data_IF_396001510476
#
_entry.id   IF_396001510476
#
_cell.length_a   1.000
_cell.length_b   1.000
_cell.length_c   1.000
_cell.angle_alpha   90.00
_cell.angle_beta   90.00
_cell.angle_gamma   90.00
#
_symmetry.space_group_name_H-M   'P 1'
#
loop_
_entity.id
_entity.type
_entity.pdbx_description
1 polymer ?
#
# COMPACT_ATOMS: atom_id res chain seq x y z
N UNK A 1 -11.50 -0.52 -1.59
CA UNK A 1 -11.58 1.14 -1.35
C UNK A 1 -10.26 2.00 -0.63
N UNK A 2 -10.42 3.54 -1.01
CA UNK A 2 -9.57 4.15 -0.59
C UNK A 2 -9.70 5.75 -0.03
N UNK A 3 -9.62 5.49 0.94
CA UNK A 3 -9.84 7.29 1.77
C UNK A 3 -8.70 8.49 1.08
N UNK A 4 -9.11 9.41 0.86
CA UNK A 4 -8.60 10.75 0.70
C UNK A 4 -8.79 11.69 1.90
N UNK A 5 -7.61 12.46 2.08
CA UNK A 5 -7.99 13.55 3.22
C UNK A 5 -6.77 14.88 2.38
N UNK A 6 -7.09 16.19 2.70
CA UNK A 6 -6.92 16.73 2.09
C UNK A 6 -5.76 17.58 3.43
N UNK A 7 -4.85 18.32 3.17
CA UNK A 7 -3.93 19.20 3.69
C UNK A 7 -4.89 20.03 4.45
N UNK A 8 -4.99 20.09 5.93
CA UNK A 8 -5.49 20.93 7.51
C UNK A 8 -6.88 19.98 7.59
N UNK A 9 -7.02 19.02 6.97
CA UNK A 9 -7.82 17.90 7.45
C UNK A 9 -9.03 18.62 6.97
N UNK A 10 -9.84 19.40 5.69
CA UNK A 10 -10.70 20.50 5.48
C UNK A 10 -11.25 19.60 4.72
N UNK A 11 -11.17 18.29 4.20
CA UNK A 11 -11.93 17.36 3.41
C UNK A 11 -11.40 16.19 3.31
N UNK A 12 -12.49 15.09 3.41
CA UNK A 12 -11.76 14.02 3.44
C UNK A 12 -13.13 12.97 2.83
N UNK A 13 -12.52 12.22 2.12
CA UNK A 13 -12.51 11.56 0.99
C UNK A 13 -13.00 10.30 1.33
N UNK A 14 -13.87 9.06 0.96
CA UNK A 14 -14.13 7.27 0.48
C UNK A 14 -14.41 7.58 -0.56
N UNK A 15 -13.60 6.67 -1.52
CA UNK A 15 -13.77 6.13 -2.87
C UNK A 15 -14.02 4.40 -2.61
N UNK A 16 -15.14 3.95 -2.79
CA UNK A 16 -15.09 2.05 -2.83
C UNK A 16 -16.13 1.94 -3.48
N UNK A 17 -15.65 0.13 -4.02
CA UNK A 17 -16.60 -0.31 -5.06
C UNK A 17 -16.69 -2.06 -4.80
N UNK A 18 -17.62 -2.16 -5.36
CA UNK A 18 -17.80 -3.98 -5.62
C UNK A 18 -17.69 -4.31 -7.11
N UNK A 19 -18.05 -5.14 -7.54
CA UNK A 19 -17.53 -5.66 -8.69
C UNK A 19 -18.94 -5.15 -9.16
N UNK A 20 -19.52 -4.37 -9.10
CA UNK A 20 -20.83 -3.82 -9.48
C UNK A 20 -21.17 -2.50 -9.76
N UNK A 21 -21.12 -2.05 -8.63
CA UNK A 21 -21.38 -0.94 -8.16
C UNK A 21 -19.86 -0.06 -7.60
N UNK A 22 -20.01 1.75 -8.06
CA UNK A 22 -18.85 2.40 -7.08
C UNK A 22 -19.68 3.59 -6.44
N UNK A 23 -19.20 3.54 -5.06
CA UNK A 23 -20.03 4.51 -5.02
C UNK A 23 -18.66 5.78 -4.24
N UNK A 24 -18.96 6.53 -4.00
CA UNK A 24 -17.71 7.88 -3.14
C UNK A 24 -19.05 8.78 -1.95
N UNK A 25 -17.75 9.04 -1.47
CA UNK A 25 -18.22 9.85 -0.18
C UNK A 25 -17.95 10.35 0.35
N UNK A 26 -17.79 12.24 0.00
CA UNK A 26 -17.22 13.25 0.66
C UNK A 26 -17.65 13.99 1.77
N UNK A 27 -16.92 14.58 2.46
CA UNK A 27 -17.35 15.23 3.59
C UNK A 27 -16.12 16.56 3.65
N UNK A 28 -16.79 17.77 3.93
CA UNK A 28 -15.66 18.72 3.51
C UNK A 28 -16.39 20.40 3.70
N UNK A 29 -15.50 20.91 3.83
CA UNK A 29 -16.05 22.64 3.61
C UNK A 29 -15.91 23.44 2.52
N UNK A 30 -17.07 23.99 1.90
CA UNK A 30 -16.78 24.96 0.52
C UNK A 30 -15.58 25.78 0.17
N UNK A 31 -14.66 26.19 1.93
CA UNK A 31 -14.16 27.08 1.69
C UNK A 31 -12.34 26.74 2.51
N UNK A 32 -11.90 26.14 1.59
CA UNK A 32 -10.55 26.06 1.56
C UNK A 32 -9.61 27.31 2.53
N UNK A 33 -9.92 28.13 2.47
CA UNK A 33 -8.89 29.47 2.79
C UNK A 33 -9.14 30.11 4.24
N UNK A 34 -9.93 29.29 5.11
CA UNK A 34 -10.39 29.66 6.47
C UNK A 34 -10.32 28.52 7.40
N UNK A 35 -8.81 28.43 8.13
CA UNK A 35 -8.56 27.56 8.73
C UNK A 35 -9.55 27.25 9.90
N UNK A 36 -10.43 27.59 9.84
CA UNK A 36 -11.59 27.67 11.21
C UNK A 36 -12.62 26.59 10.84
N UNK A 37 -12.26 25.87 9.47
CA UNK A 37 -13.10 24.72 9.08
C UNK A 37 -12.22 23.37 8.72
N UNK A 38 -11.32 23.21 9.75
CA UNK A 38 -10.90 21.95 10.32
C UNK A 38 -11.79 20.95 10.39
N UNK A 39 -11.50 19.57 9.45
CA UNK A 39 -12.54 18.51 10.53
C UNK A 39 -11.80 17.79 11.59
N UNK A 40 -12.35 18.63 12.96
CA UNK A 40 -11.58 17.85 14.07
C UNK A 40 -12.04 17.01 14.54
N UNK A 41 -10.98 15.97 15.40
CA UNK A 41 -11.40 14.88 16.45
C UNK A 41 -12.46 15.25 17.47
N UNK A 42 -12.01 16.64 17.71
CA UNK A 42 -12.65 17.07 19.14
C UNK A 42 -14.39 17.60 19.05
N UNK A 43 -14.71 17.09 17.86
CA UNK A 43 -16.42 18.00 17.69
C UNK A 43 -17.16 17.08 18.03
N UNK A 44 -16.46 15.69 18.65
CA UNK A 44 -17.51 14.69 18.85
C UNK A 44 -18.25 13.66 17.68
N UNK A 45 -17.63 13.61 16.45
CA UNK A 45 -18.13 12.96 15.59
C UNK A 45 -16.96 11.64 15.28
N UNK A 46 -16.28 11.67 16.16
CA UNK A 46 -15.41 10.70 15.89
C UNK A 46 -13.98 11.15 14.84
N UNK A 47 -12.85 10.09 14.75
CA UNK A 47 -11.80 10.83 14.19
C UNK A 47 -12.37 10.83 12.79
N UNK A 48 -11.79 12.10 11.95
CA UNK A 48 -12.13 12.58 10.67
C UNK A 48 -11.89 11.64 9.33
N UNK A 49 -10.79 10.86 9.65
CA UNK A 49 -10.63 9.74 8.54
C UNK A 49 -11.75 8.82 8.60
N UNK A 50 -12.34 8.55 9.96
CA UNK A 50 -13.73 7.37 9.45
C UNK A 50 -14.68 7.97 9.11
N UNK A 51 -15.02 9.34 9.01
CA UNK A 51 -16.42 9.92 9.08
C UNK A 51 -16.66 9.42 7.49
N UNK A 52 -16.18 9.54 6.55
CA UNK A 52 -16.33 9.40 4.96
C UNK A 52 -16.71 8.29 4.88
N UNK A 53 -15.80 6.86 5.64
CA UNK A 53 -16.19 5.45 5.50
C UNK A 53 -17.36 5.34 5.67
N UNK A 54 -18.20 6.10 7.24
CA UNK A 54 -19.27 5.65 7.89
C UNK A 54 -20.30 6.18 6.77
N UNK A 55 -20.10 7.55 6.41
CA UNK A 55 -21.30 7.78 5.51
C UNK A 55 -21.00 6.65 4.54
N UNK A 56 -20.10 6.27 3.86
CA UNK A 56 -20.59 5.65 2.44
C UNK A 56 -21.04 4.04 3.03
N UNK A 57 -20.51 3.88 4.34
CA UNK A 57 -21.42 2.33 4.39
C UNK A 57 -22.70 2.67 4.63
N UNK A 58 -23.13 3.28 5.36
CA UNK A 58 -24.53 3.70 5.60
C UNK A 58 -25.34 4.16 3.80
N UNK A 59 -24.83 4.94 3.07
CA UNK A 59 -25.09 4.66 1.44
C UNK A 59 -25.18 3.29 1.25
N UNK A 60 -24.07 2.64 1.56
CA UNK A 60 -24.21 1.94 0.72
C UNK A 60 -25.28 0.48 1.27
N UNK A 61 -25.39 0.23 2.47
CA UNK A 61 -26.28 -0.56 3.00
C UNK A 61 -27.66 -0.20 2.54
N UNK A 62 -28.01 1.42 2.62
CA UNK A 62 -29.08 1.28 1.84
C UNK A 62 -29.83 1.67 0.67
N UNK A 63 -28.26 1.39 -0.28
CA UNK A 63 -28.46 1.25 -1.55
C UNK A 63 -28.51 -0.34 -2.10
N UNK A 64 -27.72 -1.24 -0.80
CA UNK A 64 -28.29 -2.37 -0.53
C UNK A 64 -29.79 -2.92 -0.55
N UNK A 65 -30.72 -2.57 0.52
CA UNK A 65 -31.64 -2.63 0.54
C UNK A 65 -32.66 -2.44 -0.31
N UNK A 66 -32.33 -1.09 -0.92
CA UNK A 66 -32.80 -0.86 -1.81
C UNK A 66 -33.02 -1.30 -3.40
N UNK A 67 -32.03 -1.82 -3.57
CA UNK A 67 -31.59 -2.92 -4.44
C UNK A 67 -30.60 -3.71 -4.65
N UNK A 68 -31.10 -5.08 -3.74
CA UNK A 68 -30.03 -6.02 -3.63
C UNK A 68 -29.24 -6.89 -4.69
N UNK A 69 -30.25 -6.85 -5.98
CA UNK A 69 -29.49 -7.10 -6.87
C UNK A 69 -28.75 -6.56 -8.13
N UNK A 70 -28.52 -5.01 -7.83
CA UNK A 70 -27.33 -4.60 -8.47
C UNK A 70 -26.17 -4.67 -7.14
N UNK A 71 -26.06 -4.53 -6.17
CA UNK A 71 -25.05 -4.55 -5.12
C UNK A 71 -24.55 -6.48 -4.84
N UNK A 72 -25.59 -7.14 -4.52
CA UNK A 72 -25.23 -7.77 -4.01
C UNK A 72 -24.76 -9.58 -4.41
N UNK A 73 -24.97 -9.68 -5.85
CA UNK A 73 -24.99 -11.08 -6.50
C UNK A 73 -23.69 -11.41 -6.83
N UNK A 74 -22.90 -10.44 -6.64
CA UNK A 74 -21.42 -10.47 -7.22
C UNK A 74 -20.23 -9.67 -5.81
N UNK A 75 -20.05 -10.84 -5.29
CA UNK A 75 -19.31 -10.64 -4.01
C UNK A 75 -17.59 -10.31 -4.26
N UNK A 76 -17.44 -11.10 -5.36
CA UNK A 76 -15.59 -11.29 -5.93
C UNK A 76 -15.39 -11.31 -6.93
N UNK A 77 -14.64 -10.26 -7.19
CA UNK A 77 -13.87 -9.56 -8.66
C UNK A 77 -13.62 -11.30 -9.29
N UNK A 78 -14.13 -10.97 -10.59
CA UNK A 78 -13.20 -11.87 -11.34
C UNK A 78 -12.20 -11.75 -11.78
N UNK A 79 -10.47 -12.38 -11.67
CA UNK A 79 -9.59 -12.46 -12.63
C UNK A 79 -9.76 -12.07 -13.46
N UNK A 80 -9.04 -11.21 -14.44
CA UNK A 80 -8.76 -10.85 -15.98
C UNK A 80 -8.26 -11.75 -16.37
N UNK A 81 -8.32 -12.63 -17.65
CA UNK A 81 -7.61 -13.50 -17.96
C UNK A 81 -6.21 -13.24 -18.20
N UNK A 82 -6.20 -12.14 -18.38
CA UNK A 82 -4.94 -10.92 -18.56
C UNK A 82 -3.89 -10.83 -17.60
N UNK A 83 -4.05 -11.17 -16.78
CA UNK A 83 -3.06 -11.25 -15.11
C UNK A 83 -2.85 -12.67 -14.60
N UNK A 84 -2.21 -12.48 -14.01
CA UNK A 84 -1.86 -13.92 -13.35
C UNK A 84 -0.84 -12.84 -11.62
N UNK A 85 -1.15 -14.78 -10.94
CA UNK A 85 -0.16 -14.05 -9.58
C UNK A 85 0.70 -14.97 -9.95
N UNK A 86 2.14 -14.21 -9.19
CA UNK A 86 3.48 -14.54 -9.16
C UNK A 86 4.42 -14.38 -8.11
N UNK A 87 5.42 -15.21 -7.32
CA UNK A 87 5.99 -14.87 -6.22
C UNK A 87 7.73 -14.17 -7.22
N UNK A 88 8.00 -13.30 -6.06
CA UNK A 88 8.74 -12.24 -6.49
C UNK A 88 9.19 -11.99 -5.07
N UNK A 89 11.19 -11.34 -5.16
CA UNK A 89 11.49 -10.79 -4.04
C UNK A 89 11.11 -9.56 -3.51
N UNK A 90 9.94 -9.41 -2.49
CA UNK A 90 9.77 -8.04 -2.07
C UNK A 90 10.30 -7.11 -2.10
N UNK A 91 11.69 -7.21 -1.68
CA UNK A 91 12.53 -5.85 -2.07
C UNK A 91 12.94 -5.21 -3.33
N UNK A 92 12.82 -5.94 -4.77
CA UNK A 92 13.47 -5.53 -6.05
C UNK A 92 12.30 -6.02 -6.99
N UNK A 93 10.97 -6.55 -6.78
CA UNK A 93 10.13 -6.86 -7.15
C UNK A 93 10.47 -7.67 -8.60
N UNK A 94 11.37 -8.48 -8.36
CA UNK A 94 11.97 -8.84 -9.65
C UNK A 94 11.88 -11.00 -8.77
N UNK A 95 11.91 -11.69 -10.09
CA UNK A 95 12.57 -13.55 -9.87
C UNK A 95 13.76 -13.49 -8.89
N UNK A 96 13.80 -13.90 -7.86
CA UNK A 96 14.95 -14.87 -7.03
C UNK A 96 15.64 -15.65 -8.17
N UNK A 97 17.14 -15.75 -8.03
CA UNK A 97 18.35 -16.82 -8.70
C UNK A 97 19.16 -15.82 -8.57
N UNK A 98 20.34 -16.37 -9.34
CA UNK A 98 21.80 -16.01 -9.75
C UNK A 98 21.65 -15.28 -11.37
N UNK A 99 22.15 -14.48 -11.85
CA UNK A 99 22.02 -13.50 -13.29
C UNK A 99 23.38 -13.70 -13.37
N UNK A 100 23.46 -13.31 -14.76
CA UNK A 100 24.51 -12.57 -15.44
C UNK A 100 24.87 -11.27 -15.39
N UNK A 101 25.29 -10.57 -14.92
CA UNK A 101 25.92 -8.94 -15.06
C UNK A 101 26.40 -9.10 -16.83
N UNK A 102 26.16 -7.41 -17.18
CA UNK A 102 26.15 -6.95 -18.17
C UNK A 102 28.21 -6.95 -18.90
N UNK A 103 28.40 -6.95 -17.49
CA UNK A 103 30.04 -7.00 -17.64
C UNK A 103 30.43 -8.34 -17.49
N UNK A 104 29.37 -9.44 -17.77
CA UNK A 104 30.27 -10.85 -17.46
C UNK A 104 30.38 -11.46 -16.22
N UNK A 105 30.12 -10.61 -14.90
CA UNK A 105 29.74 -11.20 -13.62
C UNK A 105 28.80 -11.82 -13.10
N UNK A 106 28.20 -12.04 -11.76
CA UNK A 106 27.31 -12.57 -11.43
C UNK A 106 26.72 -11.98 -10.50
N UNK A 107 25.50 -12.20 -9.93
CA UNK A 107 25.13 -11.43 -8.84
C UNK A 107 23.66 -11.95 -8.54
N UNK A 108 23.21 -12.25 -7.56
CA UNK A 108 21.94 -13.02 -6.77
C UNK A 108 21.21 -11.55 -6.59
N UNK A 109 19.96 -12.16 -6.50
CA UNK A 109 19.17 -11.68 -6.47
C UNK A 109 18.66 -12.74 -4.97
N UNK A 110 17.91 -11.90 -3.85
CA UNK A 110 17.44 -13.09 -2.89
C UNK A 110 17.03 -11.84 -1.47
N UNK A 111 16.30 -12.90 -0.74
CA UNK A 111 15.20 -12.21 0.44
C UNK A 111 13.60 -12.33 0.57
N UNK A 112 13.36 -11.28 1.70
CA UNK A 112 11.77 -12.60 1.80
C UNK A 112 10.63 -12.13 0.45
N UNK A 113 9.92 -13.58 0.07
CA UNK A 113 9.23 -13.65 -0.91
C UNK A 113 8.00 -13.04 -0.73
N UNK A 114 7.20 -12.13 -1.42
CA UNK A 114 5.74 -11.81 -1.92
C UNK A 114 5.13 -12.38 -3.02
N UNK A 115 4.06 -12.60 -3.10
CA UNK A 115 3.04 -12.98 -4.24
C UNK A 115 2.40 -11.75 -4.57
N UNK A 116 2.60 -11.26 -5.51
CA UNK A 116 1.30 -10.02 -6.08
C UNK A 116 1.10 -10.51 -7.74
N UNK A 117 0.08 -9.44 -8.29
CA UNK A 117 -0.23 -9.66 -9.70
C UNK A 117 0.50 -9.19 -10.66
N UNK A 118 0.94 -9.83 -11.73
CA UNK A 118 1.35 -9.18 -12.49
C UNK A 118 0.12 -9.62 -14.18
N UNK A 119 0.37 -8.74 -15.20
CA UNK A 119 -0.06 -8.41 -17.11
C UNK A 119 0.65 -9.82 -17.11
N UNK A 120 -0.21 -10.13 -18.07
CA UNK A 120 1.00 -11.63 -18.82
C UNK A 120 1.92 -11.12 -19.68
N UNK A 121 1.47 -9.89 -20.72
CA UNK A 121 2.11 -9.36 -21.75
C UNK A 121 3.63 -8.43 -20.72
N UNK A 122 3.58 -8.02 -19.30
CA UNK A 122 4.58 -7.64 -18.69
C UNK A 122 5.05 -8.68 -16.95
N UNK A 123 5.53 -9.59 -17.48
CA UNK A 123 6.09 -10.63 -16.31
C UNK A 123 6.58 -9.37 -15.09
N UNK A 124 7.04 -10.12 -14.08
CA UNK A 124 7.78 -9.87 -13.20
C UNK A 124 8.69 -9.32 -13.90
N UNK A 125 9.79 -8.51 -13.44
CA UNK A 125 10.98 -7.60 -14.17
C UNK A 125 11.88 -8.46 -14.22
N UNK A 126 12.51 -9.44 -15.28
CA UNK A 126 13.73 -10.15 -15.67
C UNK A 126 14.54 -9.10 -15.21
N UNK A 127 15.96 -9.48 -14.65
CA UNK A 127 16.62 -9.35 -14.41
C UNK A 127 17.39 -8.65 -15.56
N UNK A 128 17.40 -8.75 -16.41
CA UNK A 128 17.72 -7.99 -17.62
C UNK A 128 17.09 -6.18 -18.31
N UNK A 129 16.10 -6.45 -17.19
CA UNK A 129 15.42 -4.87 -17.62
C UNK A 129 15.72 -3.94 -16.64
N UNK A 130 15.67 -2.44 -16.94
CA UNK A 130 16.40 -1.63 -16.05
C UNK A 130 15.22 -1.36 -15.23
N UNK A 131 15.15 -1.13 -14.31
CA UNK A 131 13.76 -0.28 -13.52
C UNK A 131 13.40 1.05 -13.34
N UNK A 132 12.62 1.22 -13.38
CA UNK A 132 11.85 2.63 -13.89
C UNK A 132 12.24 4.10 -13.82
N UNK A 133 13.76 3.84 -13.35
CA UNK A 133 14.77 5.10 -13.15
C UNK A 133 15.86 4.72 -13.91
N UNK A 134 16.05 3.48 -14.38
CA UNK A 134 17.28 3.51 -15.15
C UNK A 134 18.28 2.38 -14.59
N UNK A 135 18.07 2.21 -13.20
CA UNK A 135 18.71 1.12 -12.07
C UNK A 135 18.68 -0.27 -12.87
N UNK A 136 19.83 -1.17 -13.34
CA UNK A 136 19.52 -2.34 -13.25
C UNK A 136 19.28 -2.87 -11.95
N UNK A 137 18.84 -4.32 -12.12
CA UNK A 137 18.52 -5.63 -11.03
C UNK A 137 19.79 -5.50 -9.99
N UNK A 138 20.66 -5.45 -10.37
CA UNK A 138 21.66 -5.61 -9.66
C UNK A 138 21.96 -4.18 -8.64
N UNK A 139 21.83 -3.88 -9.63
CA UNK A 139 21.65 -2.07 -8.15
C UNK A 139 20.81 -1.94 -7.60
N UNK A 140 19.83 -2.20 -7.60
CA UNK A 140 18.45 -1.99 -7.52
C UNK A 140 18.36 -3.25 -6.26
N UNK A 141 18.97 -4.34 -6.46
CA UNK A 141 19.36 -5.36 -5.32
C UNK A 141 20.41 -4.70 -3.87
N UNK A 142 21.55 -4.48 -4.64
CA UNK A 142 22.29 -4.13 -3.87
C UNK A 142 22.07 -2.57 -3.03
N UNK A 143 21.24 -1.89 -3.32
CA UNK A 143 20.09 -1.09 -2.93
C UNK A 143 19.93 -1.32 -1.73
N UNK A 144 18.59 -1.98 -2.01
CA UNK A 144 17.83 -2.59 -0.99
C UNK A 144 18.15 -3.64 0.17
N UNK A 145 19.59 -4.18 -0.22
CA UNK A 145 20.33 -4.79 0.99
C UNK A 145 21.36 -4.39 2.07
N UNK A 146 21.58 -2.91 1.24
CA UNK A 146 22.60 -1.87 2.07
C UNK A 146 21.60 -1.34 3.07
N UNK A 147 19.96 -0.51 2.24
CA UNK A 147 19.14 -0.51 3.30
C UNK A 147 18.68 -1.32 4.55
N UNK A 148 18.51 -1.90 4.17
CA UNK A 148 18.07 -3.00 5.03
C UNK A 148 19.09 -3.55 6.27
N UNK A 149 20.00 -3.96 5.71
CA UNK A 149 21.56 -3.71 6.99
C UNK A 149 21.40 -2.89 8.09
N UNK A 150 21.11 -1.65 7.50
CA UNK A 150 20.55 -0.25 8.25
C UNK A 150 19.75 -0.30 9.60
N UNK A 151 18.96 -0.58 8.47
CA UNK A 151 17.57 -1.21 9.91
C UNK A 151 17.54 -2.29 10.27
N UNK A 152 18.29 -2.74 10.50
CA UNK A 152 18.80 -4.10 11.69
C UNK A 152 19.67 -3.88 12.71
N UNK A 153 20.65 -3.08 12.01
CA UNK A 153 21.75 -2.42 12.68
C UNK A 153 20.84 -1.39 14.23
N UNK A 154 19.75 -0.89 13.40
CA UNK A 154 19.01 0.52 14.52
C UNK A 154 18.20 -0.53 15.28
N UNK A 155 17.66 -2.01 15.12
CA UNK A 155 16.99 -2.37 15.57
C UNK A 155 17.74 -3.24 16.70
N UNK A 156 18.91 -3.48 16.59
CA UNK A 156 19.90 -3.97 17.48
C UNK A 156 20.40 -3.45 18.71
N UNK A 157 20.71 -1.65 18.03
CA UNK A 157 21.22 -0.74 19.38
C UNK A 157 19.37 -0.63 20.00
N UNK A 158 17.91 -0.43 19.74
CA UNK A 158 17.30 0.16 20.61
C UNK A 158 16.89 -1.66 21.40
N UNK A 159 17.30 -2.38 20.82
CA UNK A 159 16.89 -3.46 21.74
C UNK A 159 18.44 -3.89 22.65
N UNK A 160 19.72 -2.96 22.60
CA UNK A 160 20.63 -3.04 23.75
C UNK A 160 20.06 -2.37 24.49
N UNK A 161 19.82 -0.63 23.96
CA UNK A 161 19.48 0.20 25.12
C UNK A 161 18.09 0.14 26.15
N UNK A 162 17.38 -0.58 25.65
CA UNK A 162 15.78 -0.96 26.20
C UNK A 162 16.43 -2.47 27.51
N UNK A 163 17.24 -2.90 27.40
CA UNK A 163 18.12 -4.18 28.01
C UNK A 163 18.98 -3.01 29.19
N UNK A 164 19.49 -2.16 28.39
CA UNK A 164 20.51 -1.74 29.25
C UNK A 164 19.71 -0.80 30.37
N UNK A 165 18.71 0.20 30.42
CA UNK A 165 17.60 0.50 31.01
C UNK A 165 16.83 -0.09 31.60
N UNK A 166 17.01 -1.65 31.57
CA UNK A 166 15.61 -2.54 32.65
C UNK A 166 16.84 -2.78 33.14
N UNK A 167 18.11 -3.17 33.14
CA UNK A 167 19.35 -3.22 34.11
C UNK A 167 19.70 -2.31 35.41
N UNK A 168 19.35 -1.49 34.80
CA UNK A 168 19.48 0.20 35.97
C UNK A 168 18.67 0.10 37.31
N UNK A 169 17.60 -0.80 36.54
CA UNK A 169 16.12 -0.06 37.78
C UNK A 169 15.64 -1.27 38.37
N UNK A 170 16.85 -2.48 38.63
CA UNK A 170 16.71 -3.28 39.43
C UNK A 170 17.39 -3.51 40.23
#
# INVERSE_FOLDING_TARGET
GKTGTSENEIDNWFVAYTPTVTLGSWIGYDNFYNARYAITAGDGYGEPTTRSQRQWTYLMKAAYEANPELIGKETTFKQPDSVYRDSVVSTTGTKAGTFKAENGGTYSISGGMTTDWFKKDFPPMNPFYNFAIGATPEEMNNFWNKVNAKKDEKKDEKKNEKKEETTQSS
#
